data_IF_925200063801
#
_entry.id   IF_925200063801
#
_cell.length_a   1.000
_cell.length_b   1.000
_cell.length_c   1.000
_cell.angle_alpha   90.00
_cell.angle_beta   90.00
_cell.angle_gamma   90.00
#
_symmetry.space_group_name_H-M   'P 1'
#
loop_
_entity.id
_entity.type
_entity.pdbx_description
1 polymer ?
#
# COMPACT_ATOMS: atom_id res chain seq x y z
N UNK A 1 -28.39 -4.70 29.51
CA UNK A 1 -27.67 -4.55 29.12
C UNK A 1 -27.08 -4.81 28.47
N UNK A 2 -27.27 -4.43 28.38
CA UNK A 2 -26.61 -4.36 27.41
C UNK A 2 -25.43 -3.27 27.24
N UNK A 3 -25.74 -2.08 27.81
CA UNK A 3 -24.80 -1.62 28.20
C UNK A 3 -23.98 -1.58 28.84
N UNK A 4 -24.07 -2.32 29.89
CA UNK A 4 -23.61 -3.45 30.96
C UNK A 4 -22.34 -3.89 30.22
N UNK A 5 -22.40 -4.65 29.07
CA UNK A 5 -20.97 -4.86 28.35
C UNK A 5 -20.37 -3.78 28.00
N UNK A 6 -20.91 -3.04 28.45
CA UNK A 6 -20.25 -2.03 27.76
C UNK A 6 -18.82 -1.13 29.07
N UNK A 7 -19.60 -1.06 29.86
CA UNK A 7 -18.97 -0.48 31.28
C UNK A 7 -17.42 -1.30 32.09
N UNK A 8 -18.02 -2.69 32.16
CA UNK A 8 -16.72 -3.49 32.45
C UNK A 8 -15.22 -3.78 31.33
N UNK A 9 -15.07 -3.00 29.96
CA UNK A 9 -14.89 -3.04 29.24
C UNK A 9 -14.56 -1.54 28.83
N UNK A 10 -14.26 -1.03 29.67
CA UNK A 10 -13.83 0.61 29.50
C UNK A 10 -12.45 0.47 29.16
N UNK A 11 -11.50 0.11 29.76
CA UNK A 11 -10.20 -0.76 29.90
C UNK A 11 -10.07 -0.99 28.04
N UNK A 12 -10.81 -2.14 27.84
CA UNK A 12 -10.48 -2.53 26.58
C UNK A 12 -11.38 -1.59 25.47
N UNK A 13 -12.40 -0.85 25.74
CA UNK A 13 -12.88 0.04 24.87
C UNK A 13 -11.53 1.14 24.58
N UNK A 14 -10.78 1.49 25.23
CA UNK A 14 -10.25 2.48 25.23
C UNK A 14 -8.48 1.85 24.79
N UNK A 15 -8.10 0.79 24.75
CA UNK A 15 -6.56 -0.13 23.81
C UNK A 15 -7.63 -0.27 22.79
N UNK A 16 -8.41 -0.87 22.29
CA UNK A 16 -9.23 -0.80 21.03
C UNK A 16 -9.24 0.44 20.06
N UNK A 17 -9.55 1.61 20.97
CA UNK A 17 -9.24 3.11 20.31
C UNK A 17 -7.97 3.41 19.76
N UNK A 18 -7.45 2.93 20.77
CA UNK A 18 -5.56 3.69 20.69
C UNK A 18 -5.03 2.46 19.71
N UNK A 19 -5.50 1.12 19.73
CA UNK A 19 -5.18 0.19 18.36
C UNK A 19 -5.52 0.59 17.19
N UNK A 20 -7.07 1.06 17.05
CA UNK A 20 -7.32 1.01 15.59
C UNK A 20 -6.69 2.55 14.95
N UNK A 21 -6.57 3.57 16.10
CA UNK A 21 -6.03 4.80 15.34
C UNK A 21 -4.72 4.52 15.28
N UNK A 22 -3.61 3.71 15.67
CA UNK A 22 -2.80 3.60 15.07
C UNK A 22 -2.43 2.55 14.00
N UNK A 23 -3.51 2.01 13.75
CA UNK A 23 -3.64 0.72 12.64
C UNK A 23 -3.83 1.78 11.61
N UNK A 24 -4.70 2.70 12.09
CA UNK A 24 -5.25 3.64 10.65
C UNK A 24 -3.90 4.78 10.34
N UNK A 25 -3.19 5.00 11.48
CA UNK A 25 -1.69 5.57 10.95
C UNK A 25 -1.04 4.62 10.00
N UNK A 26 -0.57 3.85 10.43
CA UNK A 26 0.27 2.82 10.10
C UNK A 26 -0.31 2.53 8.24
N UNK A 27 -1.71 1.86 8.49
CA UNK A 27 -2.02 1.87 7.39
C UNK A 27 -1.87 2.88 6.11
N UNK A 28 -2.50 4.19 6.56
CA UNK A 28 -1.71 5.58 5.81
C UNK A 28 -0.89 5.62 5.38
N UNK A 29 0.17 5.61 6.32
CA UNK A 29 1.39 5.48 5.56
C UNK A 29 1.98 4.75 4.63
N UNK A 30 1.45 3.40 4.85
CA UNK A 30 1.74 2.48 3.50
C UNK A 30 1.17 2.68 2.53
N UNK A 31 -0.30 3.12 2.33
CA UNK A 31 -1.53 3.36 1.28
C UNK A 31 -0.25 4.33 0.52
N UNK A 32 -0.16 5.91 1.55
CA UNK A 32 0.67 6.74 0.63
C UNK A 32 2.20 6.23 0.04
N UNK A 33 2.96 5.54 0.49
CA UNK A 33 4.30 4.87 -0.07
C UNK A 33 3.89 3.67 -1.11
N UNK A 34 2.88 3.21 -1.18
CA UNK A 34 2.37 2.76 -2.13
C UNK A 34 2.24 3.27 -3.89
N UNK A 35 1.13 4.21 -3.11
CA UNK A 35 0.81 5.72 -4.18
C UNK A 35 2.07 6.45 -5.03
N UNK A 36 2.55 6.88 -3.97
CA UNK A 36 4.05 7.55 -4.36
C UNK A 36 5.04 6.75 -5.12
N UNK A 37 4.91 5.36 -4.81
CA UNK A 37 5.92 4.78 -5.79
C UNK A 37 5.38 4.30 -6.78
N UNK A 38 3.99 4.50 -7.43
CA UNK A 38 3.23 3.97 -8.58
C UNK A 38 3.42 5.13 -8.93
N UNK A 39 3.31 6.28 -8.65
CA UNK A 39 3.42 7.47 -9.31
C UNK A 39 4.80 8.02 -10.05
N UNK A 40 5.67 7.56 -9.34
CA UNK A 40 7.12 7.62 -9.67
C UNK A 40 7.21 6.60 -10.95
N UNK A 41 6.86 5.99 -10.95
CA UNK A 41 7.30 4.88 -12.25
C UNK A 41 5.88 5.36 -13.05
N UNK A 42 4.87 5.90 -12.75
CA UNK A 42 4.40 6.83 -14.21
C UNK A 42 5.07 7.78 -14.63
N UNK A 43 5.75 8.77 -14.10
CA UNK A 43 6.23 10.01 -14.47
C UNK A 43 7.74 9.16 -14.87
N UNK A 44 7.99 8.23 -14.94
CA UNK A 44 9.69 7.75 -15.62
C UNK A 44 9.01 7.36 -16.87
N UNK A 45 7.73 6.31 -16.78
CA UNK A 45 7.14 6.00 -18.12
C UNK A 45 6.57 7.37 -19.00
N UNK A 46 6.29 8.45 -18.50
CA UNK A 46 6.01 9.61 -19.32
C UNK A 46 7.14 10.10 -19.91
N UNK A 47 8.18 10.41 -19.09
CA UNK A 47 9.26 10.57 -19.85
C UNK A 47 9.71 9.73 -20.43
N UNK A 48 9.09 8.72 -20.86
CA UNK A 48 10.06 7.44 -22.32
C UNK A 48 10.92 7.26 -21.49
N UNK A 49 11.62 7.25 -20.37
CA UNK A 49 12.92 6.64 -19.93
C UNK A 49 13.14 5.12 -19.42
N UNK A 50 13.25 4.25 -19.79
CA UNK A 50 13.20 2.91 -20.03
C UNK A 50 14.09 1.85 -18.61
N UNK A 51 15.42 2.87 -18.67
CA UNK A 51 15.73 2.71 -17.49
C UNK A 51 15.15 2.95 -16.10
N UNK A 52 14.71 4.26 -16.22
CA UNK A 52 14.52 5.01 -14.64
C UNK A 52 13.27 4.01 -14.83
N UNK A 53 12.57 3.67 -15.65
CA UNK A 53 11.12 3.15 -15.56
C UNK A 53 11.35 1.47 -14.75
N UNK A 54 12.49 0.99 -15.21
CA UNK A 54 12.43 -0.16 -14.33
C UNK A 54 12.91 -0.30 -13.46
N UNK A 55 13.55 0.94 -12.97
CA UNK A 55 14.09 0.75 -11.84
C UNK A 55 13.03 1.29 -10.62
N UNK A 56 12.52 2.59 -11.32
CA UNK A 56 11.32 2.69 -10.84
C UNK A 56 10.02 1.15 -10.72
N UNK A 57 10.00 0.71 -11.24
CA UNK A 57 8.89 -0.81 -11.26
C UNK A 57 9.65 -1.77 -9.99
N UNK A 58 10.91 -1.83 -10.19
CA UNK A 58 11.35 -2.33 -8.94
C UNK A 58 10.94 -2.56 -8.23
N UNK A 59 11.10 -0.85 -7.67
CA UNK A 59 11.18 -0.04 -6.33
C UNK A 59 9.69 -0.17 -6.22
N UNK A 60 8.85 -0.05 -6.98
CA UNK A 60 7.44 -0.09 -7.02
C UNK A 60 6.93 -1.48 -6.54
N UNK A 61 7.04 -2.78 -7.01
CA UNK A 61 7.04 -3.82 -6.77
C UNK A 61 7.33 -3.97 -5.20
N UNK A 62 8.26 -3.69 -4.77
CA UNK A 62 9.31 -3.55 -3.35
C UNK A 62 8.12 -3.05 -2.09
N UNK A 63 7.75 -2.43 -2.59
CA UNK A 63 6.84 -0.96 -1.72
C UNK A 63 5.58 -2.08 -1.60
N UNK A 64 4.79 -2.66 -2.89
CA UNK A 64 3.64 -2.95 -2.95
C UNK A 64 3.96 -4.56 -1.94
N UNK A 65 4.69 -5.52 -2.37
CA UNK A 65 5.11 -6.63 -1.42
C UNK A 65 5.24 -6.50 -0.27
N UNK A 66 6.06 -5.54 0.47
CA UNK A 66 6.62 -4.98 1.79
C UNK A 66 4.51 -4.47 2.25
N UNK A 67 3.54 -4.12 2.19
CA UNK A 67 2.30 -4.01 1.98
C UNK A 67 1.36 -5.03 1.91
N UNK A 68 2.20 -5.99 1.22
CA UNK A 68 0.68 -7.17 1.54
C UNK A 68 1.56 -8.06 2.68
N UNK A 69 2.66 -7.90 3.39
CA UNK A 69 3.36 -8.45 4.21
C UNK A 69 3.12 -8.04 5.58
N UNK A 70 2.81 -6.58 5.76
CA UNK A 70 2.25 -5.80 6.61
C UNK A 70 0.87 -5.90 6.52
N UNK A 71 0.00 -6.54 5.55
CA UNK A 71 -1.77 -6.73 6.05
C UNK A 71 -2.15 -5.30 5.27
N UNK A 72 -1.37 -4.55 4.72
CA UNK A 72 -1.99 -3.41 4.25
C UNK A 72 -3.53 -3.27 3.39
N UNK A 73 -2.75 -4.01 2.37
CA UNK A 73 -2.92 -4.34 0.99
C UNK A 73 -3.24 -5.85 1.05
N UNK A 74 -4.22 -6.11 0.02
CA UNK A 74 -4.75 -8.07 -0.17
C UNK A 74 -3.75 -7.81 -1.82
N UNK A 75 -3.13 -9.59 -1.40
CA UNK A 75 -2.20 -10.04 -2.32
C UNK A 75 -2.73 -9.57 -3.81
N UNK A 76 -3.86 -10.36 -4.38
CA UNK A 76 -4.73 -10.09 -5.38
C UNK A 76 -4.90 -8.21 -6.10
N UNK A 77 -4.89 -7.74 -5.29
CA UNK A 77 -4.82 -6.02 -5.38
C UNK A 77 -3.12 -5.56 -6.01
N UNK A 78 -2.50 -6.58 -5.30
CA UNK A 78 -0.81 -6.01 -5.56
C UNK A 78 -0.90 -6.49 -7.00
N UNK A 79 -0.80 -7.64 -6.97
CA UNK A 79 -0.97 -8.83 -8.34
C UNK A 79 -1.00 -7.87 -9.42
N UNK A 80 -2.43 -7.40 -9.81
CA UNK A 80 -3.07 -6.78 -10.49
C UNK A 80 -2.17 -5.41 -10.51
N UNK A 81 -2.18 -4.52 -9.37
CA UNK A 81 -1.13 -3.29 -9.80
C UNK A 81 -0.08 -3.89 -10.73
N UNK A 82 0.71 -4.65 -10.02
CA UNK A 82 2.26 -5.36 -10.56
C UNK A 82 1.92 -5.64 -11.93
N UNK A 83 0.70 -6.08 -12.52
CA UNK A 83 0.79 -6.78 -14.03
C UNK A 83 0.72 -5.35 -14.72
N UNK A 84 -0.29 -4.18 -14.41
CA UNK A 84 -0.10 -3.35 -14.81
C UNK A 84 0.83 -2.28 -15.23
N UNK A 85 1.92 -1.86 -14.16
CA UNK A 85 2.46 -1.49 -14.28
C UNK A 85 3.75 -2.05 -14.97
N UNK A 86 4.19 -3.67 -14.67
CA UNK A 86 4.90 -4.08 -15.75
C UNK A 86 4.79 -3.84 -17.23
N UNK A 87 3.28 -3.75 -17.68
CA UNK A 87 2.80 -3.84 -19.04
C UNK A 87 3.05 -2.59 -19.48
N UNK A 88 3.10 -1.58 -18.47
CA UNK A 88 3.39 -0.15 -19.06
C UNK A 88 4.97 0.06 -19.29
N UNK A 89 5.33 -0.95 -18.63
CA UNK A 89 7.30 -0.63 -18.61
C UNK A 89 7.54 -0.79 -19.56
N UNK A 90 6.58 -2.23 -20.15
CA UNK A 90 6.99 -2.92 -21.15
C UNK A 90 7.41 -2.51 -22.62
N UNK A 91 5.66 -1.74 -22.54
CA UNK A 91 5.18 -0.78 -23.99
C UNK A 91 6.62 -0.05 -24.05
N UNK A 92 7.21 0.88 -23.14
CA UNK A 92 8.32 1.65 -23.78
C UNK A 92 9.55 0.86 -24.32
N UNK A 93 9.71 -0.43 -24.05
CA UNK A 93 10.91 -0.93 -24.55
C UNK A 93 10.22 -1.69 -25.62
N UNK A 94 9.15 -1.79 -26.37
CA UNK A 94 8.83 -2.90 -27.06
C UNK A 94 8.49 -2.07 -28.80
#
# INVERSE_FOLDING_TARGET
MKEVTALPNKKSAKKRVLVTERNRIYNRFWKTRCKNAVKKLLEAVENKDPELAAKRLNEAQGVLDKAVIKGVVHRNTVARRKSAMAAKVKSLTA
#
